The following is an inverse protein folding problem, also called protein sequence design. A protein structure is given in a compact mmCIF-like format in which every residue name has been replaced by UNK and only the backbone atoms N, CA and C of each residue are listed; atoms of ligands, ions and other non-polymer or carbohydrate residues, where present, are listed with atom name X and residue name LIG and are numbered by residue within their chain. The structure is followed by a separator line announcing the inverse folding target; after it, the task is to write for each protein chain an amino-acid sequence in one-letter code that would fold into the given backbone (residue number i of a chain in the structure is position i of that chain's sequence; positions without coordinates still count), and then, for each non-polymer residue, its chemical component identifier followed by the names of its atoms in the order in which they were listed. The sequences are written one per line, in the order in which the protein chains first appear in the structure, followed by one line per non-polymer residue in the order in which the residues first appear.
data_IF_805979242611
#
_entry.id   IF_805979242611
#
_cell.length_a   1.000
_cell.length_b   1.000
_cell.length_c   1.000
_cell.angle_alpha   90.00
_cell.angle_beta   90.00
_cell.angle_gamma   90.00
#
_symmetry.space_group_name_H-M   'P 1'
#
loop_
_entity.id
_entity.type
_entity.pdbx_description
1 polymer ?
#
# COMPACT_ATOMS: atom_id res chain seq x y z
N UNK A 1 -11.69 -2.07 4.77
CA UNK A 1 -12.75 -1.08 5.20
C UNK A 1 -12.34 0.42 4.69
N UNK A 2 -13.02 1.15 3.89
CA UNK A 2 -13.30 2.98 4.01
C UNK A 2 -14.09 3.47 4.88
N UNK A 3 -13.56 4.53 5.92
CA UNK A 3 -14.13 5.90 6.46
C UNK A 3 -14.57 6.64 5.04
N UNK A 4 -15.83 6.62 5.21
CA UNK A 4 -16.64 7.95 4.44
C UNK A 4 -17.50 8.40 5.36
N UNK A 5 -17.47 9.58 5.57
CA UNK A 5 -18.30 10.27 6.38
C UNK A 5 -18.74 10.44 7.81
N UNK A 6 -17.60 9.36 8.59
CA UNK A 6 -17.58 8.79 9.64
C UNK A 6 -17.68 7.35 9.66
N UNK A 7 -17.94 6.82 8.73
CA UNK A 7 -18.60 5.28 8.50
C UNK A 7 -17.99 4.85 8.20
N UNK A 8 -17.81 3.49 8.41
CA UNK A 8 -16.87 2.02 8.31
C UNK A 8 -18.12 1.60 7.03
N UNK A 9 -17.18 1.67 5.61
CA UNK A 9 -18.00 1.18 4.45
C UNK A 9 -17.21 -0.16 4.59
N UNK A 10 -18.06 -1.51 3.80
CA UNK A 10 -16.95 -2.50 3.08
C UNK A 10 -16.41 -1.80 1.73
N UNK A 11 -15.17 -2.23 1.54
CA UNK A 11 -14.73 -2.38 0.43
C UNK A 11 -15.06 -4.02 -0.36
N UNK A 12 -16.19 -4.03 -1.38
CA UNK A 12 -16.19 -5.12 -2.04
C UNK A 12 -15.66 -6.13 -2.17
N UNK A 13 -14.04 -5.95 -1.89
CA UNK A 13 -12.84 -7.05 -1.74
C UNK A 13 -12.19 -6.58 -0.78
N UNK A 14 -11.92 -7.63 -0.02
CA UNK A 14 -10.73 -8.23 0.75
C UNK A 14 -9.41 -8.53 0.39
N UNK A 15 -7.96 -8.23 1.15
CA UNK A 15 -7.11 -8.60 1.00
C UNK A 15 -6.84 -9.96 1.97
N UNK A 16 -6.40 -11.03 1.42
CA UNK A 16 -5.76 -12.16 2.59
C UNK A 16 -4.42 -12.84 2.03
N UNK A 17 -4.10 -13.27 3.21
CA UNK A 17 -2.41 -14.15 3.28
C UNK A 17 -2.86 -15.27 2.72
N UNK A 18 -2.19 -15.91 2.04
CA UNK A 18 -2.05 -18.06 2.42
C UNK A 18 -0.88 -17.95 3.11
N UNK A 19 -1.03 -18.89 3.56
CA UNK A 19 0.22 -19.44 4.25
C UNK A 19 0.36 -20.87 2.94
N UNK A 20 0.79 -20.51 1.76
CA UNK A 20 1.26 -21.62 0.73
C UNK A 20 2.45 -20.86 0.06
N UNK A 21 2.95 -21.64 -0.49
CA UNK A 21 4.19 -21.35 -1.40
C UNK A 21 3.77 -20.88 -3.22
N UNK A 22 2.43 -21.25 -3.15
CA UNK A 22 2.38 -20.89 -4.08
C UNK A 22 0.95 -19.75 -4.15
N UNK A 23 0.14 -18.83 -5.05
CA UNK A 23 -0.65 -18.17 -4.79
C UNK A 23 -1.63 -18.74 -5.43
N UNK A 24 -2.84 -19.84 -4.35
CA UNK A 24 -3.66 -20.21 -5.25
C UNK A 24 -4.98 -19.43 -6.34
N UNK A 25 -5.58 -20.50 -7.36
CA UNK A 25 -6.33 -19.69 -8.11
C UNK A 25 -7.53 -18.85 -7.57
N UNK A 26 -8.08 -20.36 -6.52
CA UNK A 26 -9.56 -20.02 -5.91
C UNK A 26 -9.16 -19.81 -4.45
N UNK A 27 -9.93 -19.09 -3.86
CA UNK A 27 -9.92 -19.37 -1.84
C UNK A 27 -11.76 -19.74 -2.41
N UNK A 28 -12.25 -20.49 -1.29
CA UNK A 28 -13.45 -20.87 -0.69
C UNK A 28 -13.14 -19.86 1.22
N UNK A 29 -14.43 -18.72 0.90
CA UNK A 29 -14.96 -17.95 2.25
C UNK A 29 -16.05 -18.80 2.36
N UNK A 30 -16.56 -19.45 3.46
CA UNK A 30 -17.39 -19.98 3.47
C UNK A 30 -17.72 -21.43 2.69
N UNK A 31 -19.38 -21.15 1.75
CA UNK A 31 -19.86 -22.27 0.97
C UNK A 31 -19.27 -21.12 -0.81
N UNK A 32 -18.67 -20.35 -0.57
CA UNK A 32 -18.61 -19.53 -2.05
C UNK A 32 -17.43 -19.67 -2.33
N UNK A 33 -16.90 -20.10 -3.51
CA UNK A 33 -15.20 -19.73 -4.47
C UNK A 33 -15.07 -18.33 -5.13
N UNK A 34 -13.99 -17.90 -4.62
CA UNK A 34 -13.37 -16.65 -5.58
C UNK A 34 -12.37 -16.84 -6.19
N UNK A 35 -12.41 -16.28 -7.09
CA UNK A 35 -11.06 -16.31 -7.97
C UNK A 35 -10.05 -15.42 -7.12
N UNK A 36 -8.82 -15.77 -6.76
CA UNK A 36 -7.37 -14.69 -6.41
C UNK A 36 -6.91 -14.21 -7.67
N UNK A 37 -6.58 -12.71 -6.44
CA UNK A 37 -5.59 -11.59 -7.56
C UNK A 37 -4.59 -11.60 -6.61
N UNK A 38 -3.33 -11.22 -7.66
CA UNK A 38 -2.39 -11.01 -6.43
C UNK A 38 -2.78 -9.88 -6.38
N UNK A 39 -2.44 -9.40 -4.77
CA UNK A 39 -2.79 -7.60 -4.13
C UNK A 39 -1.65 -6.99 -4.85
N UNK A 40 -1.65 -5.93 -4.98
CA UNK A 40 -0.83 -4.89 -5.19
C UNK A 40 -0.87 -3.76 -4.30
N UNK A 41 -0.17 -3.37 -2.82
CA UNK A 41 -0.35 -2.53 -2.38
C UNK A 41 -0.09 -1.45 -3.09
N UNK A 42 -0.85 -0.53 -2.22
CA UNK A 42 -0.48 1.47 -2.90
C UNK A 42 0.53 1.39 -2.77
N UNK A 43 1.05 2.19 -3.52
CA UNK A 43 2.39 3.39 -3.44
C UNK A 43 2.29 3.62 -2.70
N UNK A 44 2.95 4.27 -1.36
CA UNK A 44 3.29 4.77 -0.19
C UNK A 44 4.36 5.89 -0.43
N UNK A 45 3.47 6.88 -0.14
CA UNK A 45 4.14 8.38 -0.41
C UNK A 45 4.15 9.34 0.89
N UNK A 46 5.70 9.62 1.24
CA UNK A 46 5.64 10.55 2.52
C UNK A 46 5.10 12.14 2.18
N UNK A 47 3.92 12.16 3.16
CA UNK A 47 3.47 12.81 3.23
C UNK A 47 4.23 14.44 4.02
N UNK A 48 6.03 14.04 4.37
CA UNK A 48 6.91 14.73 4.82
C UNK A 48 7.38 15.48 3.40
N UNK A 49 8.13 14.65 2.99
CA UNK A 49 9.28 15.40 2.06
C UNK A 49 8.61 14.40 0.45
N UNK A 50 7.07 14.04 0.37
CA UNK A 50 6.80 14.11 -0.40
C UNK A 50 7.06 13.05 -1.76
N UNK A 51 8.11 12.13 -1.38
CA UNK A 51 8.97 10.98 -1.61
C UNK A 51 8.53 9.49 -1.42
N UNK A 52 8.53 9.08 -2.62
CA UNK A 52 8.25 7.87 -2.28
C UNK A 52 8.45 6.28 -1.76
N UNK A 53 7.63 5.77 -1.09
CA UNK A 53 8.23 4.47 -0.66
C UNK A 53 8.99 4.19 1.13
N UNK A 54 8.54 5.78 1.40
CA UNK A 54 8.54 5.54 2.48
C UNK A 54 6.87 6.42 3.31
N UNK A 55 6.52 6.62 4.65
CA UNK A 55 6.27 7.10 5.77
C UNK A 55 6.98 8.25 6.35
N UNK A 56 6.00 9.22 6.75
CA UNK A 56 6.20 10.22 7.45
C UNK A 56 7.09 10.01 8.68
N UNK A 57 6.13 9.25 9.25
CA UNK A 57 6.93 8.45 10.80
C UNK A 57 8.32 8.18 10.42
N UNK A 58 8.91 7.99 9.50
CA UNK A 58 10.30 7.25 9.50
C UNK A 58 11.38 8.24 8.36
N UNK A 59 10.55 9.11 8.02
CA UNK A 59 11.25 10.48 7.19
C UNK A 59 12.53 11.12 7.90
N UNK A 60 13.25 11.13 7.03
CA UNK A 60 14.59 11.80 7.78
C UNK A 60 14.67 12.97 6.93
N UNK A 61 13.63 13.47 6.14
CA UNK A 61 13.68 15.01 5.39
C UNK A 61 13.06 16.00 6.11
N UNK A 62 12.97 16.96 5.47
CA UNK A 62 12.29 18.14 5.57
C UNK A 62 10.53 18.25 5.62
N UNK A 63 9.95 19.14 5.61
CA UNK A 63 8.80 19.57 5.41
C UNK A 63 8.38 20.34 3.95
N UNK A 64 7.98 19.62 3.18
CA UNK A 64 8.13 20.17 1.94
C UNK A 64 6.36 20.26 1.26
N UNK A 65 6.65 21.47 0.68
CA UNK A 65 4.69 21.66 0.01
C UNK A 65 4.69 20.99 -0.63
N UNK A 66 3.70 20.44 -0.85
CA UNK A 66 2.82 19.83 -1.99
C UNK A 66 2.46 20.61 -3.40
N UNK A 67 2.42 22.01 -3.23
CA UNK A 67 2.04 23.02 -4.22
C UNK A 67 3.77 23.18 -5.39
N UNK A 68 4.43 23.77 -4.45
CA UNK A 68 5.28 24.46 -4.56
C UNK A 68 7.01 23.98 -4.68
N UNK A 69 6.69 22.74 -3.53
CA UNK A 69 8.30 22.49 -3.90
C UNK A 69 8.53 22.87 -2.91
N UNK A 70 8.79 23.73 -2.30
CA UNK A 70 9.66 25.01 -1.19
C UNK A 70 9.23 24.43 0.57
N UNK A 71 10.41 24.62 1.08
CA UNK A 71 10.53 24.12 2.56
C UNK A 71 8.94 24.61 3.72
N UNK A 72 8.41 24.32 3.79
CA UNK A 72 6.83 24.98 4.39
C UNK A 72 5.72 23.93 4.23
N UNK A 73 4.92 24.06 5.01
CA UNK A 73 3.74 23.54 5.12
C UNK A 73 2.87 23.77 3.68
N UNK A 74 1.86 22.89 3.19
CA UNK A 74 1.28 23.43 2.02
C UNK A 74 0.38 24.50 2.80
N UNK A 75 -0.33 24.59 3.78
CA UNK A 75 -1.20 25.65 4.65
C UNK A 75 -0.51 26.91 4.79
N UNK A 76 0.88 26.99 4.59
CA UNK A 76 1.61 28.51 4.56
C UNK A 76 2.32 28.70 2.93
N UNK A 77 1.21 28.40 2.22
CA UNK A 77 1.94 28.06 0.89
C UNK A 77 1.22 29.43 0.39
N UNK A 78 1.89 30.39 -0.30
CA UNK A 78 1.46 32.03 -1.23
C UNK A 78 1.93 31.31 -2.22
N UNK A 79 2.17 30.57 -2.92
CA UNK A 79 3.22 30.49 -4.17
C UNK A 79 2.17 30.11 -4.80
N UNK A 80 1.08 30.48 -6.16
CA UNK A 80 0.25 30.13 -7.04
C UNK A 80 0.74 29.43 -7.89
N UNK A 81 2.15 29.22 -8.24
CA UNK A 81 2.93 28.07 -9.29
C UNK A 81 3.04 26.53 -8.66
N UNK A 82 2.31 25.53 -9.17
CA UNK A 82 1.94 24.17 -8.75
C UNK A 82 3.54 23.78 -9.51
N UNK A 83 4.12 23.45 -8.83
CA UNK A 83 5.15 22.50 -8.84
C UNK A 83 5.65 20.99 -8.47
N UNK A 84 5.48 20.27 -8.85
CA UNK A 84 5.97 18.77 -8.58
C UNK A 84 7.24 18.54 -8.12
N UNK A 85 7.64 17.81 -6.57
CA UNK A 85 9.21 17.97 -6.60
C UNK A 85 9.47 16.43 -7.12
N UNK A 86 8.91 15.65 -7.59
CA UNK A 86 9.05 14.22 -8.00
C UNK A 86 9.54 14.18 -9.44
N UNK A 87 8.64 15.01 -10.08
CA UNK A 87 8.89 15.53 -11.84
C UNK A 87 8.81 16.99 -12.05
N UNK A 88 9.22 17.74 -11.66
CA UNK A 88 9.25 19.50 -11.81
C UNK A 88 8.08 19.92 -12.78
N UNK A 89 6.43 18.96 -12.69
CA UNK A 89 5.23 18.99 -13.76
C UNK A 89 4.39 20.15 -12.84
N UNK A 90 3.55 20.85 -13.78
CA UNK A 90 2.93 21.42 -13.41
C UNK A 90 1.67 21.14 -13.11
N UNK A 91 1.53 20.31 -11.27
CA UNK A 91 0.78 19.60 -10.96
C UNK A 91 1.15 18.73 -9.63
N UNK A 92 -0.13 19.03 -7.97
CA UNK A 92 0.30 18.76 -7.48
C UNK A 92 1.27 17.33 -7.13
N UNK A 93 2.61 17.72 -6.08
CA UNK A 93 3.04 16.57 -5.80
C UNK A 93 2.80 15.44 -5.64
N UNK A 94 0.86 15.30 -4.64
CA UNK A 94 0.52 14.00 -4.72
C UNK A 94 -0.72 13.72 -5.60
N UNK A 95 -0.74 14.46 -6.60
CA UNK A 95 -1.37 14.20 -8.08
C UNK A 95 -1.18 12.62 -8.36
N UNK A 96 -2.24 11.69 -9.49
CA UNK A 96 -1.83 10.81 -9.67
C UNK A 96 -1.67 10.94 -10.93
N UNK A 97 -1.43 12.01 -11.76
CA UNK A 97 -0.71 12.18 -12.96
C UNK A 97 0.21 12.44 -13.06
N UNK A 98 1.59 12.21 -12.04
CA UNK A 98 2.98 12.26 -12.02
C UNK A 98 3.18 11.37 -12.52
N UNK A 99 3.84 11.43 -13.63
CA UNK A 99 4.57 10.40 -14.81
C UNK A 99 5.60 9.46 -13.86
N UNK A 100 6.20 10.19 -12.83
CA UNK A 100 7.41 9.28 -11.85
C UNK A 100 6.57 8.59 -11.10
N UNK A 101 5.26 9.01 -10.48
CA UNK A 101 4.44 8.14 -9.74
C UNK A 101 4.19 6.69 -10.03
N UNK A 102 3.47 6.96 -11.60
CA UNK A 102 3.07 5.79 -12.19
C UNK A 102 4.07 4.90 -12.45
N UNK A 103 5.52 5.27 -13.17
CA UNK A 103 6.29 4.52 -13.18
C UNK A 103 6.66 4.00 -12.18
N UNK A 104 6.61 4.40 -10.99
CA UNK A 104 6.85 3.61 -9.66
C UNK A 104 6.19 2.76 -9.43
N UNK A 105 4.66 3.18 -9.92
CA UNK A 105 3.43 2.17 -9.89
C UNK A 105 3.73 0.80 -10.44
N UNK A 106 3.80 1.44 -11.61
CA UNK A 106 4.12 0.21 -12.66
C UNK A 106 5.17 -0.63 -12.02
N UNK A 107 6.92 0.17 -12.06
CA UNK A 107 7.62 -0.84 -11.40
C UNK A 107 7.30 -2.16 -10.43
N UNK A 108 6.83 -1.40 -9.58
CA UNK A 108 5.83 -2.20 -7.98
C UNK A 108 5.03 -3.10 -8.99
N UNK A 109 4.10 -2.75 -9.55
CA UNK A 109 3.12 -3.79 -9.67
C UNK A 109 4.37 -5.04 -10.77
N UNK A 110 5.24 -4.63 -11.33
CA UNK A 110 5.42 -5.61 -12.02
C UNK A 110 6.78 -6.50 -11.67
N UNK A 111 7.21 -6.08 -9.84
CA UNK A 111 8.18 -7.05 -8.88
C UNK A 111 6.89 -7.85 -8.38
N UNK A 112 5.51 -7.28 -8.24
CA UNK A 112 4.82 -8.04 -7.47
C UNK A 112 3.96 -9.19 -8.53
N UNK A 113 4.22 -9.17 -9.62
CA UNK A 113 3.37 -9.85 -10.82
C UNK A 113 4.62 -10.78 -10.91
N UNK A 114 6.38 -10.53 -11.05
CA UNK A 114 7.52 -11.24 -11.19
C UNK A 114 7.64 -12.39 -10.18
N UNK A 115 7.44 -11.83 -8.75
CA UNK A 115 7.76 -12.42 -8.23
C UNK A 115 6.85 -13.79 -8.12
N UNK A 116 6.21 -13.59 -8.29
CA UNK A 116 5.00 -15.37 -7.84
C UNK A 116 5.38 -16.14 -6.78
N UNK A 117 5.90 -15.29 -5.60
CA UNK A 117 6.65 -16.23 -4.17
C UNK A 117 5.78 -15.91 -3.39
N UNK A 118 5.62 -17.01 -2.55
CA UNK A 118 4.77 -16.97 -0.88
C UNK A 118 5.79 -16.60 -0.15
N UNK A 119 5.61 -16.01 0.59
CA UNK A 119 6.51 -15.14 1.78
C UNK A 119 6.82 -16.44 2.72
N UNK A 120 8.45 -16.46 2.41
CA UNK A 120 9.52 -17.56 2.89
C UNK A 120 10.30 -16.39 3.90
N UNK A 121 9.50 -15.99 5.03
CA UNK A 121 10.15 -15.76 6.11
C UNK A 121 9.61 -17.27 7.08
N UNK A 122 10.33 -17.75 7.08
CA UNK A 122 9.83 -18.83 8.55
C UNK A 122 10.60 -18.33 9.49
N UNK A 123 10.16 -17.40 10.49
CA UNK A 123 10.71 -17.70 11.82
C UNK A 123 10.10 -17.98 12.19
N UNK A 124 10.30 -19.21 12.53
CA UNK A 124 9.84 -20.36 13.77
C UNK A 124 8.15 -20.21 14.05
N UNK A 125 7.70 -21.03 13.27
CA UNK A 125 6.30 -21.26 14.27
C UNK A 125 6.18 -22.16 15.14
N UNK A 126 6.25 -21.77 16.54
CA UNK A 126 6.18 -23.08 17.25
C UNK A 126 5.00 -23.94 17.53
N UNK A 127 5.46 -25.00 17.25
CA UNK A 127 4.38 -26.24 16.55
C UNK A 127 2.61 -25.90 17.08
N UNK A 128 1.73 -25.99 16.28
CA UNK A 128 0.98 -25.67 16.49
C UNK A 128 0.08 -26.97 17.62
N UNK A 129 -0.69 -26.73 18.67
CA UNK A 129 -1.19 -27.51 19.71
C UNK A 129 -2.25 -28.79 18.87
N UNK A 130 -1.78 -29.89 19.40
CA UNK A 130 -2.73 -30.95 18.55
C UNK A 130 -4.34 -30.55 18.70
N UNK A 131 -5.19 -30.49 17.26
CA UNK A 131 -6.46 -30.62 17.29
C UNK A 131 -7.37 -31.24 18.04
N UNK A 132 -7.07 -32.28 18.60
CA UNK A 132 -7.78 -33.07 19.09
C UNK A 132 -7.73 -32.51 21.28
N UNK A 133 -7.17 -31.71 21.33
CA UNK A 133 -6.83 -31.39 23.01
C UNK A 133 -7.91 -29.88 23.54
N UNK A 134 -9.67 -30.38 22.89
CA UNK A 134 -10.49 -30.11 23.28
C UNK A 134 -10.83 -31.69 23.90
N UNK A 135 -11.31 -31.50 25.15
CA UNK A 135 -11.84 -31.99 26.14
C UNK A 135 -13.17 -31.85 26.34
N UNK A 136 -14.05 -33.15 25.49
CA UNK A 136 -15.61 -32.84 25.66
C UNK A 136 -16.19 -32.55 27.10
N UNK A 137 -16.65 -31.71 26.88
CA UNK A 137 -17.95 -31.07 27.54
C UNK A 137 -17.28 -29.75 28.13
#
# INVERSE_FOLDING_TARGET
MRKVDGKLTPLGTIAVTFAATALPQHAYIQMFRYPVHIYIPPLLQCYKCLKFNHSAKVCRGSQICSSCSGQHSYKECDVKKIVCINCQGGHLAISRDCPVKQQEMEEKKNKYLKQNRSYATVVSIPAMPDPRAFPNL
#
